data_IF_292790131038
#
_entry.id   IF_292790131038
#
_cell.length_a   1.000
_cell.length_b   1.000
_cell.length_c   1.000
_cell.angle_alpha   90.00
_cell.angle_beta   90.00
_cell.angle_gamma   90.00
#
_symmetry.space_group_name_H-M   'P 1'
#
loop_
_entity.id
_entity.type
_entity.pdbx_description
1 polymer ?
#
# COMPACT_ATOMS: atom_id res chain seq x y z
N UNK A 1 5.60 17.65 -1.13
CA UNK A 1 5.54 15.94 -1.39
C UNK A 1 4.72 15.42 0.01
N UNK A 2 3.63 14.90 -0.12
CA UNK A 2 2.81 14.49 0.54
C UNK A 2 2.97 13.29 1.67
N UNK A 3 4.26 12.89 1.94
CA UNK A 3 4.73 11.93 2.69
C UNK A 3 3.89 11.86 4.11
N UNK A 4 3.68 12.74 4.95
CA UNK A 4 2.95 12.60 6.28
C UNK A 4 1.25 11.70 5.61
N UNK A 5 1.07 12.03 4.60
CA UNK A 5 -0.44 11.32 4.22
C UNK A 5 -0.13 9.76 3.56
N UNK A 6 1.14 9.27 3.59
CA UNK A 6 1.48 8.01 2.91
C UNK A 6 1.93 7.59 4.57
N UNK A 7 2.00 8.12 5.18
CA UNK A 7 2.01 7.95 6.70
C UNK A 7 0.83 7.30 7.62
N UNK A 8 -0.03 8.47 7.49
CA UNK A 8 -1.37 8.45 7.91
C UNK A 8 -2.15 7.16 7.79
N UNK A 9 -2.00 7.13 6.00
CA UNK A 9 -2.57 6.17 5.61
C UNK A 9 -2.20 4.77 5.72
N UNK A 10 -0.98 4.40 5.50
CA UNK A 10 -0.55 3.36 6.88
C UNK A 10 -0.62 3.27 7.94
N UNK A 11 -0.59 4.03 8.93
CA UNK A 11 -1.26 3.78 10.25
C UNK A 11 -2.62 3.33 10.63
N UNK A 12 -3.34 4.01 9.70
CA UNK A 12 -4.66 3.65 9.42
C UNK A 12 -4.74 2.51 9.10
N UNK A 13 -4.65 1.96 8.24
CA UNK A 13 -4.48 1.03 7.37
C UNK A 13 -3.89 -0.17 8.28
N UNK A 14 -2.88 -0.37 9.02
CA UNK A 14 -2.06 -1.35 9.72
C UNK A 14 -3.22 -1.37 10.69
N UNK A 15 -3.92 -0.60 11.67
CA UNK A 15 -4.51 -0.61 12.66
C UNK A 15 -5.92 -1.02 12.39
N UNK A 16 -6.52 -0.90 11.44
CA UNK A 16 -7.65 -1.90 10.99
C UNK A 16 -7.15 -3.04 10.36
N UNK A 17 -6.52 -3.88 9.88
CA UNK A 17 -5.78 -5.08 9.82
C UNK A 17 -5.54 -5.42 10.94
N UNK A 18 -5.12 -5.20 12.15
CA UNK A 18 -4.86 -5.54 13.74
C UNK A 18 -6.25 -6.08 14.05
N UNK A 19 -6.77 -5.01 13.87
CA UNK A 19 -8.44 -5.27 14.37
C UNK A 19 -9.38 -6.17 14.28
N UNK A 20 -9.15 -6.34 12.77
CA UNK A 20 -9.94 -7.15 11.69
C UNK A 20 -9.16 -8.92 12.21
N UNK A 21 -7.78 -8.94 12.26
CA UNK A 21 -7.31 -10.05 12.46
C UNK A 21 -7.07 -10.59 13.88
N UNK A 22 -7.60 -9.84 14.99
CA UNK A 22 -7.80 -10.18 16.53
C UNK A 22 -9.15 -10.32 16.52
N UNK A 23 -10.25 -10.26 15.62
CA UNK A 23 -11.39 -10.62 15.96
C UNK A 23 -11.86 -11.71 15.41
N UNK A 24 -11.16 -12.37 13.78
CA UNK A 24 -10.89 -13.67 13.04
C UNK A 24 -10.22 -13.72 12.26
N UNK A 25 -9.05 -14.53 12.38
CA UNK A 25 -8.06 -14.56 11.24
C UNK A 25 -8.31 -14.71 9.84
N UNK A 26 -9.85 -15.92 10.11
CA UNK A 26 -10.29 -16.13 8.44
C UNK A 26 -10.42 -14.83 7.63
N UNK A 27 -10.38 -12.93 8.14
CA UNK A 27 -10.35 -12.33 7.13
C UNK A 27 -9.36 -11.62 6.54
N UNK A 28 -8.13 -12.48 7.51
CA UNK A 28 -6.91 -11.38 6.95
C UNK A 28 -6.82 -11.26 5.24
N UNK A 29 -6.76 -12.52 4.95
CA UNK A 29 -6.13 -12.46 3.14
C UNK A 29 -7.69 -11.43 2.68
N UNK A 30 -9.11 -11.57 2.65
CA UNK A 30 -9.51 -10.45 1.90
C UNK A 30 -9.50 -9.26 3.29
N UNK A 31 -8.86 -9.04 3.77
CA UNK A 31 -8.86 -7.43 4.57
C UNK A 31 -7.28 -6.75 4.13
N UNK A 32 -6.52 -7.54 3.61
CA UNK A 32 -4.85 -7.15 2.65
C UNK A 32 -5.37 -6.79 0.90
N UNK A 33 -6.74 -8.07 0.85
CA UNK A 33 -6.93 -7.47 -0.69
C UNK A 33 -7.81 -6.69 -0.65
N UNK A 34 -9.09 -6.15 0.23
CA UNK A 34 -9.20 -4.82 0.45
C UNK A 34 -8.02 -3.72 0.76
N UNK A 35 -6.95 -3.44 1.04
CA UNK A 35 -6.61 -2.61 1.47
C UNK A 35 -5.61 -2.57 -0.16
N UNK A 36 -5.04 -3.39 -0.41
CA UNK A 36 -4.86 -3.27 -2.15
C UNK A 36 -5.53 -2.43 -2.80
N UNK A 37 -6.64 -2.98 -3.19
CA UNK A 37 -7.69 -1.77 -3.62
C UNK A 37 -7.83 -0.81 -3.05
N UNK A 38 -8.16 -0.12 -1.78
CA UNK A 38 -7.85 0.83 -0.83
C UNK A 38 -6.74 1.77 -1.59
N UNK A 39 -5.65 1.26 -1.72
CA UNK A 39 -4.13 1.67 -1.83
C UNK A 39 -4.11 2.31 -3.00
N UNK A 40 -4.70 1.75 -4.42
CA UNK A 40 -4.92 1.76 -5.56
C UNK A 40 -5.94 2.77 -6.06
N UNK A 41 -7.29 2.87 -5.22
CA UNK A 41 -7.83 4.26 -5.39
C UNK A 41 -7.63 5.39 -4.89
N UNK A 42 -6.92 5.06 -3.48
CA UNK A 42 -6.09 6.46 -2.82
C UNK A 42 -5.01 7.27 -4.37
N UNK A 43 -4.64 6.40 -4.85
CA UNK A 43 -3.21 7.06 -5.55
C UNK A 43 -3.99 7.28 -6.90
N UNK A 44 -5.44 6.99 -7.43
CA UNK A 44 -6.04 7.36 -8.15
C UNK A 44 -6.62 8.62 -8.33
N UNK A 45 -7.23 8.88 -6.87
CA UNK A 45 -7.59 10.24 -6.34
C UNK A 45 -6.40 11.19 -6.29
N UNK A 46 -5.54 11.14 -5.90
CA UNK A 46 -4.25 11.57 -5.54
C UNK A 46 -3.80 12.28 -7.13
N UNK A 47 -3.92 11.13 -7.98
CA UNK A 47 -3.74 11.19 -9.66
C UNK A 47 -3.90 12.74 -10.17
N UNK A 48 -5.18 12.83 -9.68
CA UNK A 48 -5.43 14.21 -10.65
C UNK A 48 -5.12 15.27 -10.34
N UNK A 49 -4.16 15.66 -8.59
CA UNK A 49 -3.04 16.46 -8.47
C UNK A 49 -1.77 16.64 -8.39
N UNK A 50 -1.04 15.32 -9.07
CA UNK A 50 0.30 15.38 -9.00
C UNK A 50 0.60 14.76 -9.62
N UNK A 51 2.08 15.97 -10.59
CA UNK A 51 2.69 16.00 -11.57
C UNK A 51 3.80 15.00 -11.58
N UNK A 52 4.30 14.80 -9.86
CA UNK A 52 5.87 13.77 -9.74
C UNK A 52 5.37 12.72 -10.17
N UNK A 53 6.19 11.98 -11.21
CA UNK A 53 5.88 10.17 -11.10
C UNK A 53 6.50 9.51 -9.82
N UNK A 54 7.65 10.03 -9.72
CA UNK A 54 8.49 8.88 -8.23
C UNK A 54 7.39 9.01 -7.13
N UNK A 55 6.21 9.88 -7.08
CA UNK A 55 5.41 9.85 -5.84
C UNK A 55 4.79 8.73 -5.93
N UNK A 56 4.25 8.04 -7.41
CA UNK A 56 2.96 6.78 -6.89
C UNK A 56 4.17 5.56 -6.76
N UNK A 57 5.04 5.64 -6.67
CA UNK A 57 6.51 4.46 -6.69
C UNK A 57 6.18 4.34 -4.74
N UNK A 58 6.84 5.92 -4.39
CA UNK A 58 7.08 6.07 -2.83
C UNK A 58 5.94 6.16 -1.80
N UNK A 59 4.79 6.33 -2.50
CA UNK A 59 3.38 6.64 -1.46
C UNK A 59 3.05 5.04 -1.15
N UNK A 60 3.01 4.13 -1.92
CA UNK A 60 2.07 2.73 -1.45
C UNK A 60 3.25 2.03 -0.87
N UNK A 61 4.36 2.12 -1.25
CA UNK A 61 5.79 1.77 -1.03
C UNK A 61 5.84 2.47 0.87
N UNK A 62 5.61 3.32 0.96
CA UNK A 62 6.28 3.97 2.37
C UNK A 62 4.79 2.58 3.34
N UNK A 63 3.57 2.82 2.71
CA UNK A 63 2.03 2.85 3.47
C UNK A 63 2.39 1.36 3.99
N UNK A 64 2.45 0.62 2.51
CA UNK A 64 2.34 -1.08 2.78
C UNK A 64 3.84 -1.52 4.02
N UNK A 65 4.62 -0.60 3.86
CA UNK A 65 5.70 -1.16 4.53
C UNK A 65 5.27 -1.09 5.99
N UNK A 66 4.70 0.63 6.38
CA UNK A 66 3.88 0.54 7.68
C UNK A 66 3.05 -0.58 8.48
N UNK A 67 2.29 -1.39 7.37
CA UNK A 67 1.57 -2.23 7.63
C UNK A 67 2.10 -3.60 7.66
N UNK A 68 3.48 -3.85 6.97
CA UNK A 68 3.89 -5.23 7.25
C UNK A 68 4.93 -5.35 8.54
N UNK A 69 5.24 -4.04 9.08
CA UNK A 69 6.21 -3.86 9.96
C UNK A 69 4.82 -3.93 11.47
N UNK A 70 3.91 -3.41 11.25
CA UNK A 70 3.02 -3.53 12.51
C UNK A 70 2.30 -5.15 12.53
N UNK A 71 2.04 -5.75 11.49
CA UNK A 71 2.08 -7.05 10.89
C UNK A 71 2.99 -7.97 12.12
N UNK A 72 4.41 -7.47 11.69
CA UNK A 72 5.58 -8.40 12.41
C UNK A 72 5.24 -8.59 13.63
N UNK A 73 5.26 -6.85 14.26
CA UNK A 73 5.17 -7.00 15.39
C UNK A 73 3.53 -7.43 16.64
N UNK A 74 2.80 -7.93 15.88
CA UNK A 74 1.80 -8.33 16.29
C UNK A 74 1.65 -9.87 15.86
N UNK A 75 2.68 -10.66 15.08
CA UNK A 75 2.13 -12.00 14.51
C UNK A 75 3.52 -12.07 14.40
N UNK A 76 5.07 -12.28 14.99
CA UNK A 76 5.89 -12.91 15.36
C UNK A 76 6.50 -14.02 14.61
N UNK A 77 5.38 -15.17 15.37
CA UNK A 77 6.01 -16.43 14.39
C UNK A 77 5.70 -16.49 12.86
N UNK A 78 5.02 -15.73 12.23
CA UNK A 78 4.92 -16.06 10.54
C UNK A 78 5.49 -14.97 9.96
N UNK A 79 6.49 -14.19 10.59
CA UNK A 79 6.76 -12.61 10.01
C UNK A 79 8.11 -12.84 9.62
N UNK A 80 9.35 -13.78 9.80
CA UNK A 80 10.61 -13.48 9.37
C UNK A 80 10.54 -14.06 8.10
N UNK A 81 9.97 -14.69 7.32
CA UNK A 81 9.56 -15.01 6.02
C UNK A 81 9.16 -14.06 5.07
N UNK A 82 8.18 -13.77 5.59
CA UNK A 82 7.24 -12.34 4.94
C UNK A 82 8.06 -10.99 5.54
N UNK A 83 8.98 -10.82 6.01
CA UNK A 83 9.62 -9.47 6.42
C UNK A 83 10.68 -9.19 5.17
N UNK A 84 11.12 -10.24 4.38
CA UNK A 84 12.45 -10.08 3.98
C UNK A 84 11.82 -10.01 2.57
N UNK A 85 10.76 -10.76 1.93
CA UNK A 85 9.55 -11.07 0.44
C UNK A 85 8.77 -9.76 0.40
N UNK A 86 8.38 -9.38 1.31
CA UNK A 86 7.80 -8.50 1.17
C UNK A 86 8.32 -6.95 0.96
N UNK A 87 8.71 -6.23 1.74
CA UNK A 87 9.30 -5.17 1.43
C UNK A 87 10.98 -5.50 -0.26
N UNK A 88 11.34 -6.09 -0.16
CA UNK A 88 12.39 -6.23 -1.47
C UNK A 88 11.67 -6.96 -2.73
N UNK A 89 10.68 -7.54 -2.57
CA UNK A 89 10.15 -7.77 -3.21
C UNK A 89 8.46 -7.90 -4.17
N UNK A 90 7.81 -7.74 -3.12
CA UNK A 90 6.14 -7.87 -3.70
C UNK A 90 6.18 -6.05 -3.00
N UNK A 91 6.23 -5.50 -2.42
CA UNK A 91 6.87 -4.05 -2.09
C UNK A 91 6.82 -3.16 -3.44
N UNK A 92 7.95 -3.60 -4.15
CA UNK A 92 8.54 -2.95 -5.30
C UNK A 92 7.68 -3.46 -6.76
N UNK A 93 7.50 -4.53 -6.37
CA UNK A 93 6.87 -4.91 -7.79
C UNK A 93 4.94 -4.19 -7.85
N UNK A 94 4.40 -4.44 -6.47
CA UNK A 94 3.06 -3.16 -6.32
C UNK A 94 3.70 -2.08 -7.11
N UNK A 95 4.18 -1.04 -5.95
CA UNK A 95 4.74 0.07 -6.23
C UNK A 95 4.83 0.05 -7.75
N UNK A 96 5.56 -0.39 -8.42
CA UNK A 96 5.36 -0.47 -9.75
C UNK A 96 4.46 -0.71 -10.80
N UNK A 97 3.74 -1.68 -10.05
CA UNK A 97 2.37 -1.63 -11.29
C UNK A 97 1.56 -0.63 -10.86
N UNK A 98 1.41 -0.01 -9.80
CA UNK A 98 0.72 0.69 -9.28
C UNK A 98 1.21 2.11 -10.05
N UNK A 99 2.67 2.68 -10.21
CA UNK A 99 2.78 3.56 -11.08
C UNK A 99 3.00 3.31 -12.55
N UNK A 100 2.84 2.29 -12.97
CA UNK A 100 2.40 1.95 -14.56
C UNK A 100 1.09 1.91 -14.67
N UNK A 101 0.19 1.84 -13.75
CA UNK A 101 -1.29 1.95 -13.72
C UNK A 101 -1.50 3.77 -13.70
N UNK A 102 -0.20 4.80 -12.85
CA UNK A 102 -0.48 6.12 -12.97
C UNK A 102 -0.01 6.38 -14.03
N UNK A 103 1.11 5.88 -14.90
CA UNK A 103 1.37 6.31 -16.05
C UNK A 103 0.53 6.54 -17.26
N UNK A 104 0.06 5.13 -17.19
CA UNK A 104 -1.26 4.48 -18.44
C UNK A 104 -2.33 5.50 -17.78
N UNK A 105 -3.06 6.06 -17.07
CA UNK A 105 -3.57 6.91 -16.81
C UNK A 105 -3.24 8.69 -16.92
N UNK A 106 -1.92 8.47 -17.17
CA UNK A 106 -1.29 10.10 -17.15
C UNK A 106 -1.42 10.12 -18.66
N UNK A 107 -1.41 8.94 -19.83
CA UNK A 107 -1.50 9.05 -21.02
C UNK A 107 -2.84 9.23 -21.52
N UNK A 108 -3.86 8.38 -20.66
CA UNK A 108 -5.13 8.62 -21.49
C UNK A 108 -6.49 10.02 -20.94
N UNK A 109 -5.67 10.87 -19.54
CA UNK A 109 -6.47 11.48 -19.55
C UNK A 109 -5.68 12.67 -20.21
N UNK A 110 -4.49 12.93 -20.49
CA UNK A 110 -3.68 14.16 -21.28
C UNK A 110 -4.20 14.05 -22.22
N UNK A 111 -4.71 13.12 -22.89
CA UNK A 111 -5.45 12.70 -24.58
C UNK A 111 -6.93 13.17 -24.09
N UNK A 112 -7.45 13.99 -23.62
CA UNK A 112 -8.51 14.09 -23.70
C UNK A 112 -8.30 16.06 -23.33
#
# INVERSE_FOLDING_TARGET
MNYARAIGEGILFSVLLVLIQKKNKKWEIPAYAAGIFFGIMSVWVLYRAQENSAYFFWHPYISWMIVNLTDFFVNHKSAKEKLILWPVVILPVFSGFELAVGWLLKLYVKSY
#
